data_IF_761972234159
#
_entry.id   IF_761972234159
#
_cell.length_a   1.000
_cell.length_b   1.000
_cell.length_c   1.000
_cell.angle_alpha   90.00
_cell.angle_beta   90.00
_cell.angle_gamma   90.00
#
_symmetry.space_group_name_H-M   'P 1'
#
loop_
_entity.id
_entity.type
_entity.pdbx_description
1 polymer ?
#
# COMPACT_ATOMS: atom_id res chain seq x y z
N UNK A 1 -6.19 -11.96 -25.98
CA UNK A 1 -5.11 -11.25 -25.54
C UNK A 1 -4.37 -10.71 -26.53
N UNK A 2 -3.66 -9.47 -26.23
CA UNK A 2 -3.03 -9.20 -28.13
C UNK A 2 -1.34 -9.57 -28.08
N UNK A 3 -1.14 -9.46 -28.76
CA UNK A 3 0.60 -9.91 -29.27
C UNK A 3 1.74 -9.46 -27.63
N UNK A 4 1.20 -8.16 -27.48
CA UNK A 4 2.20 -7.54 -26.69
C UNK A 4 1.72 -7.95 -25.23
N UNK A 5 0.93 -8.25 -24.68
CA UNK A 5 0.39 -9.20 -23.54
C UNK A 5 0.69 -10.65 -23.71
N UNK A 6 0.89 -10.77 -24.49
CA UNK A 6 1.30 -12.30 -24.30
C UNK A 6 3.14 -12.45 -24.06
N UNK A 7 4.17 -11.41 -25.20
CA UNK A 7 5.42 -11.10 -25.12
C UNK A 7 5.76 -10.72 -23.50
N UNK A 8 4.64 -9.41 -22.54
CA UNK A 8 5.28 -8.71 -21.42
C UNK A 8 4.80 -9.96 -20.68
N UNK A 9 3.66 -11.30 -20.27
CA UNK A 9 3.57 -12.46 -19.84
C UNK A 9 4.72 -13.35 -19.88
N UNK A 10 5.08 -13.87 -21.01
CA UNK A 10 6.30 -14.38 -21.59
C UNK A 10 7.81 -14.14 -20.72
N UNK A 11 7.67 -12.54 -20.77
CA UNK A 11 8.99 -11.83 -20.21
C UNK A 11 8.97 -11.84 -18.77
N UNK A 12 7.87 -11.86 -18.10
CA UNK A 12 7.86 -12.13 -16.28
C UNK A 12 7.75 -13.21 -16.11
N UNK A 13 7.29 -14.37 -16.86
CA UNK A 13 7.66 -15.74 -16.70
C UNK A 13 8.69 -16.05 -16.92
N UNK A 14 9.92 -15.46 -17.71
CA UNK A 14 11.16 -15.95 -17.89
C UNK A 14 11.48 -15.38 -17.03
N UNK A 15 11.85 -14.01 -16.47
CA UNK A 15 12.74 -13.17 -15.31
C UNK A 15 12.21 -14.05 -13.90
N UNK A 16 11.35 -14.67 -13.67
CA UNK A 16 10.71 -15.59 -12.89
C UNK A 16 11.80 -17.08 -12.91
N UNK A 17 11.72 -17.73 -13.37
CA UNK A 17 12.34 -18.55 -13.96
C UNK A 17 14.44 -18.34 -13.68
N UNK A 18 14.65 -17.19 -13.93
CA UNK A 18 16.06 -16.71 -14.05
C UNK A 18 16.16 -16.17 -12.85
N UNK A 19 15.65 -16.22 -11.72
CA UNK A 19 15.68 -15.56 -10.40
C UNK A 19 15.70 -13.91 -10.55
N UNK A 20 15.29 -13.59 -11.79
CA UNK A 20 15.51 -11.97 -11.81
C UNK A 20 14.07 -10.49 -11.89
N UNK A 21 13.46 -11.64 -11.29
CA UNK A 21 11.78 -10.73 -11.32
C UNK A 21 11.83 -9.86 -9.99
N UNK A 22 11.91 -8.59 -9.93
CA UNK A 22 11.48 -7.54 -9.03
C UNK A 22 10.01 -7.11 -9.17
N UNK A 23 9.14 -7.12 -8.24
CA UNK A 23 7.97 -6.40 -8.25
C UNK A 23 7.86 -5.47 -7.31
N UNK A 24 7.30 -4.58 -7.67
CA UNK A 24 6.33 -3.27 -7.21
C UNK A 24 5.62 -3.13 -7.14
N UNK A 25 4.92 -3.01 -5.43
CA UNK A 25 3.72 -3.41 -4.95
C UNK A 25 3.37 -2.06 -4.21
N UNK A 26 2.23 -1.92 -4.72
CA UNK A 26 1.62 -0.07 -4.35
C UNK A 26 -0.10 -0.24 -3.65
N UNK A 27 -0.51 0.73 -3.11
CA UNK A 27 -1.61 0.79 -2.55
C UNK A 27 -3.08 -0.05 -3.37
N UNK A 28 -2.79 -0.03 -4.14
CA UNK A 28 -3.92 -0.52 -4.81
C UNK A 28 -3.98 -2.21 -4.99
N UNK A 29 -2.90 -2.36 -4.69
CA UNK A 29 -3.19 -4.14 -4.17
C UNK A 29 -3.95 -4.37 -2.93
N UNK A 30 -3.19 -3.33 -2.01
CA UNK A 30 -4.10 -3.61 -0.44
C UNK A 30 -5.13 -2.60 -0.62
N UNK A 31 -5.94 -2.31 -1.38
CA UNK A 31 -7.33 -1.79 -1.62
C UNK A 31 -8.38 -2.58 -1.97
N UNK A 32 -7.97 -4.30 -2.48
CA UNK A 32 -8.82 -4.82 -2.88
C UNK A 32 -8.95 -6.09 -1.38
N UNK A 33 -8.07 -5.20 0.25
CA UNK A 33 -8.26 -6.08 1.29
C UNK A 33 -9.22 -4.73 1.90
N UNK A 34 -9.70 -3.82 1.76
CA UNK A 34 -10.18 -3.17 2.22
C UNK A 34 -9.40 -1.32 2.96
N UNK A 35 -8.02 -1.81 2.61
CA UNK A 35 -7.19 -0.27 2.57
C UNK A 35 -7.54 0.85 2.16
N UNK A 36 -7.59 1.66 2.64
CA UNK A 36 -8.08 3.11 2.00
C UNK A 36 -6.47 3.25 1.12
N UNK A 37 -7.39 4.22 -0.14
CA UNK A 37 -5.98 5.07 -0.71
C UNK A 37 -5.52 6.20 0.12
N UNK A 38 -4.20 6.83 0.08
CA UNK A 38 -3.70 7.87 0.12
C UNK A 38 -4.53 9.44 0.19
N UNK A 39 -5.70 8.93 -1.06
CA UNK A 39 -6.84 10.34 -0.90
C UNK A 39 -7.49 10.39 0.44
N UNK A 40 -7.98 8.99 0.90
CA UNK A 40 -8.70 8.47 1.99
C UNK A 40 -8.31 8.79 3.18
N UNK A 41 -6.96 8.50 3.43
CA UNK A 41 -5.95 9.32 4.81
C UNK A 41 -5.88 10.75 4.70
N UNK A 42 -5.42 11.21 4.02
CA UNK A 42 -5.46 12.80 3.63
C UNK A 42 -6.69 13.47 3.82
N UNK A 43 -8.00 12.95 3.35
CA UNK A 43 -9.16 13.22 3.63
C UNK A 43 -9.62 12.96 5.39
N UNK A 44 -9.42 11.88 5.41
CA UNK A 44 -9.50 11.92 6.95
C UNK A 44 -8.80 12.87 8.40
N UNK A 45 -7.03 13.21 7.61
CA UNK A 45 -6.41 13.92 8.51
C UNK A 45 -7.11 15.35 8.10
N UNK A 46 -7.83 15.92 7.35
CA UNK A 46 -8.39 17.22 6.72
C UNK A 46 -9.51 17.59 7.59
N UNK A 47 -10.59 16.26 7.83
CA UNK A 47 -11.25 16.88 8.48
C UNK A 47 -11.41 16.82 9.87
N UNK A 48 -10.24 16.49 10.49
CA UNK A 48 -10.29 16.92 12.05
C UNK A 48 -9.36 18.28 12.48
N UNK A 49 -9.00 19.06 10.85
CA UNK A 49 -7.98 20.24 11.34
C UNK A 49 -9.31 21.49 10.95
N UNK A 50 -8.68 22.61 11.81
CA UNK A 50 -9.65 23.81 11.83
C UNK A 50 -10.35 23.94 10.40
N UNK A 51 -11.63 24.62 10.27
CA UNK A 51 -12.20 25.35 9.04
C UNK A 51 -10.92 26.22 8.47
N UNK A 52 -10.25 26.79 8.92
CA UNK A 52 -9.73 27.71 8.34
C UNK A 52 -8.51 27.01 7.12
N UNK A 53 -7.87 25.99 7.52
CA UNK A 53 -6.75 25.45 6.91
C UNK A 53 -7.60 23.73 5.84
N UNK A 54 -8.89 23.81 5.79
CA UNK A 54 -9.65 23.13 5.11
C UNK A 54 -9.44 23.60 3.83
N UNK A 55 -8.70 24.55 3.48
CA UNK A 55 -8.71 25.66 2.35
C UNK A 55 -7.12 24.33 1.08
N UNK A 56 -6.38 23.97 2.19
CA UNK A 56 -5.37 23.84 1.81
C UNK A 56 -5.21 22.07 1.01
N UNK A 57 -4.96 22.40 -0.32
CA UNK A 57 -5.21 21.18 -1.31
C UNK A 57 -3.36 20.59 -1.24
N UNK A 58 -3.19 20.92 -0.69
CA UNK A 58 -1.53 20.17 -0.69
C UNK A 58 -1.56 18.97 0.38
N UNK A 59 -1.32 17.41 0.13
CA UNK A 59 -1.81 16.19 0.93
C UNK A 59 -0.47 16.78 1.87
N UNK A 60 0.86 17.00 1.62
CA UNK A 60 1.84 16.84 2.55
C UNK A 60 2.32 17.80 3.09
N UNK A 61 0.87 18.71 2.86
CA UNK A 61 1.25 20.61 3.60
C UNK A 61 0.22 19.76 4.76
N UNK A 62 -0.96 18.92 4.23
CA UNK A 62 -1.99 18.66 5.28
C UNK A 62 -1.36 17.77 6.19
N UNK A 63 -0.87 16.71 5.82
CA UNK A 63 -0.44 15.88 6.82
C UNK A 63 0.84 16.14 7.81
N UNK A 64 1.34 18.05 7.65
CA UNK A 64 2.50 18.14 8.39
C UNK A 64 1.83 19.16 9.30
N UNK A 65 0.60 19.90 8.68
CA UNK A 65 -0.25 20.51 9.07
C UNK A 65 -1.19 19.97 10.68
N UNK A 66 -1.33 18.62 10.31
CA UNK A 66 -2.11 17.62 11.53
C UNK A 66 -0.88 17.07 12.32
N UNK A 67 0.00 16.47 12.22
CA UNK A 67 1.24 16.64 13.03
C UNK A 67 1.73 17.58 13.62
N UNK A 68 1.74 18.54 13.06
CA UNK A 68 2.18 19.67 13.98
C UNK A 68 1.03 20.01 15.26
N UNK A 69 -0.57 20.34 14.72
CA UNK A 69 -1.24 20.46 15.83
C UNK A 69 -1.75 19.66 16.82
N UNK A 70 -1.57 18.45 16.31
CA UNK A 70 -2.07 17.01 17.20
C UNK A 70 -0.90 15.99 17.81
N UNK A 71 0.09 16.49 17.12
CA UNK A 71 1.70 16.05 17.81
C UNK A 71 2.12 14.68 17.04
N UNK A 72 3.38 14.06 17.28
CA UNK A 72 3.62 12.82 16.29
C UNK A 72 2.60 11.54 16.88
N UNK A 73 2.17 11.32 18.14
CA UNK A 73 2.03 10.16 18.64
C UNK A 73 0.43 10.24 18.23
N UNK A 74 -0.61 11.21 18.45
CA UNK A 74 -2.18 11.13 18.07
C UNK A 74 -1.88 11.01 15.82
N UNK A 75 -0.85 11.91 15.53
CA UNK A 75 -0.42 11.43 14.10
C UNK A 75 -0.23 10.30 14.21
N UNK A 76 0.60 9.36 14.15
CA UNK A 76 0.97 7.71 13.98
C UNK A 76 -0.24 6.78 14.43
N UNK A 77 -0.94 7.06 15.81
CA UNK A 77 -2.00 6.30 16.11
C UNK A 77 -3.30 6.55 14.59
N UNK A 78 -3.57 8.07 14.43
CA UNK A 78 -4.42 8.53 13.35
C UNK A 78 -4.26 7.40 12.15
N UNK A 79 -2.73 7.56 11.37
CA UNK A 79 -2.89 7.07 10.16
C UNK A 79 -2.87 5.29 10.57
N UNK A 80 -2.67 4.90 11.55
CA UNK A 80 -2.81 3.35 11.84
C UNK A 80 -4.14 2.95 11.97
N UNK A 81 -4.72 3.93 12.60
CA UNK A 81 -6.43 3.44 12.24
C UNK A 81 -7.17 3.69 10.99
N UNK A 82 -6.54 5.06 10.23
CA UNK A 82 -6.92 5.25 8.62
C UNK A 82 -7.09 4.09 8.34
N UNK A 83 -5.42 3.34 8.39
CA UNK A 83 -4.83 2.29 7.46
C UNK A 83 -5.73 0.85 8.05
N UNK A 84 -6.12 0.89 8.37
CA UNK A 84 -6.61 -0.58 9.81
C UNK A 84 -5.29 -1.53 9.69
N UNK A 85 -4.24 -0.37 9.80
CA UNK A 85 -2.95 -1.85 10.44
C UNK A 85 -3.12 -2.54 11.32
N UNK A 86 -2.59 -3.97 11.17
CA UNK A 86 -3.29 -5.04 11.83
C UNK A 86 -3.93 -5.47 11.68
N UNK A 87 -5.13 -5.15 11.47
CA UNK A 87 -6.92 -5.53 11.30
C UNK A 87 -7.51 -6.52 10.20
N UNK A 88 -6.45 -5.97 9.07
CA UNK A 88 -6.71 -6.27 7.83
C UNK A 88 -6.22 -8.11 7.33
N UNK A 89 -6.35 -8.66 6.32
CA UNK A 89 -5.49 -10.15 6.37
C UNK A 89 -5.50 -9.66 4.38
N UNK A 90 -4.72 -10.05 4.12
CA UNK A 90 -4.23 -10.12 2.59
C UNK A 90 -5.35 -10.76 1.98
N UNK A 91 -5.40 -9.81 0.12
CA UNK A 91 -6.19 -10.83 -0.40
C UNK A 91 -5.50 -11.52 -1.03
N UNK A 92 -6.30 -12.16 -2.50
CA UNK A 92 -6.21 -13.29 -3.31
C UNK A 92 -4.68 -12.52 -4.50
N UNK A 93 -4.57 -11.37 -4.66
CA UNK A 93 -3.23 -10.74 -5.03
C UNK A 93 -1.48 -11.02 -4.37
N UNK A 94 -2.21 -10.90 -3.56
CA UNK A 94 -0.94 -10.83 -2.65
C UNK A 94 -0.36 -12.22 -2.71
N UNK A 95 -1.00 -12.89 -2.30
CA UNK A 95 -0.74 -14.70 -2.90
C UNK A 95 -0.40 -14.95 -4.39
N UNK A 96 -0.96 -14.01 -5.31
CA UNK A 96 -0.26 -14.37 -6.74
C UNK A 96 1.30 -13.89 -6.66
N UNK A 97 1.36 -12.87 -6.04
CA UNK A 97 2.74 -12.38 -6.28
C UNK A 97 3.98 -13.10 -5.92
N UNK A 98 3.45 -13.67 -4.58
CA UNK A 98 4.30 -14.47 -3.71
C UNK A 98 4.09 -16.21 -4.95
N UNK A 99 3.39 -16.35 -5.07
CA UNK A 99 3.46 -17.50 -6.51
C UNK A 99 4.07 -17.53 -7.60
N UNK A 100 4.55 -15.87 -8.44
CA UNK A 100 5.17 -15.39 -8.97
C UNK A 100 6.88 -15.75 -8.71
N UNK A 101 7.41 -16.16 -7.51
CA UNK A 101 8.32 -16.45 -7.00
C UNK A 101 9.66 -15.27 -7.31
N UNK A 102 9.31 -14.07 -6.66
CA UNK A 102 10.01 -12.74 -7.37
C UNK A 102 11.06 -12.89 -6.48
N UNK A 103 12.32 -12.53 -7.27
CA UNK A 103 13.50 -12.32 -5.83
C UNK A 103 13.53 -11.06 -5.09
N UNK A 104 12.57 -9.81 -5.58
CA UNK A 104 12.80 -9.00 -4.57
C UNK A 104 11.22 -8.81 -4.80
N UNK A 105 10.31 -7.98 -3.67
CA UNK A 105 9.43 -7.37 -3.69
C UNK A 105 9.60 -6.44 -2.73
N UNK A 106 9.25 -4.87 -3.52
CA UNK A 106 9.92 -3.31 -3.08
C UNK A 106 8.18 -2.41 -3.10
N UNK A 107 7.86 -2.56 -1.58
CA UNK A 107 6.61 -1.64 -1.36
C UNK A 107 6.70 -0.43 -0.77
N UNK A 108 5.86 0.89 -1.26
CA UNK A 108 5.81 1.79 -0.21
C UNK A 108 4.67 1.90 0.69
N UNK A 109 3.95 1.03 0.50
CA UNK A 109 2.49 0.73 1.65
C UNK A 109 3.29 0.56 2.79
N UNK A 110 2.02 0.94 3.50
CA UNK A 110 2.01 1.48 5.46
C UNK A 110 1.65 -0.20 5.96
N UNK A 111 0.77 -0.70 5.21
CA UNK A 111 -0.16 -1.91 5.65
C UNK A 111 1.36 -2.91 5.80
N UNK A 112 1.17 -4.17 6.38
CA UNK A 112 1.85 -5.32 6.25
C UNK A 112 1.20 -6.65 5.57
N UNK A 113 0.70 -6.25 4.83
CA UNK A 113 -0.35 -7.74 4.20
C UNK A 113 0.88 -8.61 3.46
N UNK A 114 1.83 -7.88 2.43
CA UNK A 114 2.60 -8.68 2.15
C UNK A 114 3.59 -9.80 3.04
N UNK A 115 3.47 -8.88 4.10
CA UNK A 115 4.54 -9.77 5.20
C UNK A 115 3.28 -10.68 5.90
N UNK A 116 2.12 -10.47 6.32
CA UNK A 116 1.61 -11.25 6.41
C UNK A 116 1.07 -12.64 5.38
N UNK A 117 1.09 -12.31 3.98
CA UNK A 117 0.64 -13.43 3.02
C UNK A 117 2.28 -14.21 3.51
N UNK A 118 3.65 -13.96 3.17
CA UNK A 118 4.59 -14.70 3.14
C UNK A 118 4.04 -15.18 4.69
N UNK A 119 4.02 -14.85 5.88
CA UNK A 119 4.03 -15.83 7.00
C UNK A 119 3.05 -16.87 6.67
N UNK A 120 2.06 -15.97 6.36
CA UNK A 120 0.99 -17.67 6.12
C UNK A 120 0.96 -18.22 4.98
N UNK A 121 1.79 -18.36 4.11
CA UNK A 121 2.18 -19.18 2.86
C UNK A 121 3.00 -19.90 3.47
N UNK A 122 4.00 -19.83 4.01
CA UNK A 122 5.25 -20.62 4.67
C UNK A 122 5.65 -20.97 5.81
N UNK A 123 4.64 -20.52 6.25
CA UNK A 123 4.57 -21.51 7.93
C UNK A 123 3.48 -22.38 7.79
#
# INVERSE_FOLDING_TARGET
MNNIQISNILRIQEASKQDKLVIFVGAGVSTNSGVPMWSKLIESLKDDLPESLKRETDDLKIAQLYKDSRGYKEYIEKIKETLMYGRISPNAIHYAILDLNPCHIITTNYDDLIEQAVTQKYQ
#
